data_IF_625865873916
#
_entry.id   IF_625865873916
#
_cell.length_a   1.000
_cell.length_b   1.000
_cell.length_c   1.000
_cell.angle_alpha   90.00
_cell.angle_beta   90.00
_cell.angle_gamma   90.00
#
_symmetry.space_group_name_H-M   'P 1'
#
loop_
_entity.id
_entity.type
_entity.pdbx_description
1 polymer ?
#
# COMPACT_ATOMS: atom_id res chain seq x y z
N UNK A 1 20.21 -41.46 56.72
CA UNK A 1 21.40 -42.06 55.96
C UNK A 1 20.32 -42.27 54.36
N UNK A 2 19.69 -41.18 53.26
CA UNK A 2 19.17 -41.80 51.91
C UNK A 2 20.64 -41.51 51.35
N UNK A 3 20.69 -42.29 50.42
CA UNK A 3 21.37 -42.76 49.13
C UNK A 3 20.97 -42.62 48.40
N UNK A 4 21.17 -41.18 47.54
CA UNK A 4 20.57 -41.17 45.72
C UNK A 4 21.26 -41.90 45.10
N UNK A 5 20.68 -42.71 44.36
CA UNK A 5 20.45 -43.17 43.27
C UNK A 5 20.65 -42.36 42.09
N UNK A 6 22.06 -41.77 41.91
CA UNK A 6 21.83 -41.14 40.32
C UNK A 6 22.06 -42.36 39.15
N UNK A 7 20.50 -42.37 38.88
CA UNK A 7 20.47 -43.05 37.65
C UNK A 7 20.66 -42.46 36.40
N UNK A 8 22.38 -42.61 36.35
CA UNK A 8 23.08 -42.42 34.69
C UNK A 8 22.10 -42.74 33.36
N UNK A 9 21.42 -41.98 32.71
CA UNK A 9 20.46 -42.44 31.73
C UNK A 9 21.75 -42.34 30.05
N UNK A 10 22.14 -43.62 30.09
CA UNK A 10 23.09 -43.71 29.38
C UNK A 10 22.28 -43.69 27.73
N UNK A 11 22.28 -42.84 27.38
CA UNK A 11 22.16 -42.89 25.58
C UNK A 11 22.56 -43.54 24.68
N UNK A 12 21.85 -44.30 24.43
CA UNK A 12 23.10 -45.54 23.31
C UNK A 12 23.26 -44.60 22.05
N UNK A 13 24.76 -44.77 21.83
CA UNK A 13 25.19 -44.63 20.82
C UNK A 13 24.74 -44.68 19.58
N UNK A 14 23.68 -45.33 19.22
CA UNK A 14 23.07 -44.91 17.92
C UNK A 14 22.31 -43.93 17.98
N UNK A 15 21.66 -43.25 18.51
CA UNK A 15 20.60 -42.04 18.43
C UNK A 15 21.75 -41.10 18.32
N UNK A 16 23.09 -40.86 18.95
CA UNK A 16 23.60 -40.11 18.57
C UNK A 16 24.09 -39.71 17.06
N UNK A 17 24.58 -40.68 16.33
CA UNK A 17 25.01 -40.75 14.90
C UNK A 17 23.78 -40.06 14.42
N UNK A 18 22.52 -40.14 14.21
CA UNK A 18 21.62 -39.57 13.61
C UNK A 18 21.32 -38.46 13.71
N UNK A 19 21.38 -37.53 14.95
CA UNK A 19 21.55 -36.35 15.20
C UNK A 19 22.23 -35.67 14.51
N UNK A 20 23.68 -36.20 14.04
CA UNK A 20 24.28 -35.27 13.22
C UNK A 20 23.81 -34.76 11.75
N UNK A 21 23.12 -36.00 11.89
CA UNK A 21 22.63 -35.58 9.98
C UNK A 21 21.31 -35.05 9.68
N UNK A 22 20.90 -34.29 11.07
CA UNK A 22 19.78 -33.82 10.93
C UNK A 22 20.19 -32.22 11.09
N UNK A 23 21.34 -32.00 11.41
CA UNK A 23 22.14 -30.46 11.77
C UNK A 23 22.18 -29.60 10.35
N UNK A 24 22.85 -30.50 9.66
CA UNK A 24 22.71 -29.32 8.46
C UNK A 24 21.69 -29.52 7.25
N UNK A 25 20.86 -30.28 7.47
CA UNK A 25 19.78 -30.52 6.91
C UNK A 25 18.94 -29.13 7.89
N UNK A 26 18.61 -28.98 8.65
CA UNK A 26 17.67 -28.27 9.39
C UNK A 26 18.74 -26.74 9.38
N UNK A 27 19.93 -26.37 9.05
CA UNK A 27 20.73 -25.20 8.62
C UNK A 27 20.62 -25.18 7.25
N UNK A 28 20.08 -26.27 6.28
CA UNK A 28 20.30 -25.93 4.94
C UNK A 28 18.41 -25.42 5.00
N UNK A 29 17.71 -25.64 5.40
CA UNK A 29 16.02 -25.46 5.45
C UNK A 29 16.19 -23.93 5.88
N UNK A 30 17.02 -23.85 6.91
CA UNK A 30 17.07 -22.66 7.43
C UNK A 30 17.51 -21.12 7.09
N UNK A 31 18.70 -21.90 5.81
CA UNK A 31 19.14 -21.22 5.20
C UNK A 31 18.39 -20.86 4.11
N UNK A 32 17.65 -21.83 3.32
CA UNK A 32 17.33 -21.78 1.75
C UNK A 32 15.79 -20.85 2.57
N UNK A 33 14.60 -21.21 3.80
CA UNK A 33 13.84 -20.43 4.06
C UNK A 33 14.65 -19.09 4.18
N UNK A 34 15.52 -18.62 4.55
CA UNK A 34 16.03 -16.85 4.28
C UNK A 34 15.99 -16.75 3.18
N UNK A 35 16.62 -17.28 2.45
CA UNK A 35 16.92 -17.05 0.75
C UNK A 35 15.37 -17.03 0.35
N UNK A 36 14.55 -17.82 0.47
CA UNK A 36 13.48 -17.54 0.23
C UNK A 36 12.49 -16.34 0.81
N UNK A 37 12.64 -16.16 1.66
CA UNK A 37 11.61 -14.75 2.49
C UNK A 37 12.65 -13.87 1.97
N UNK A 38 13.59 -13.47 1.77
CA UNK A 38 14.82 -12.25 1.26
C UNK A 38 13.84 -12.26 -0.36
N UNK A 39 13.72 -13.35 -1.24
CA UNK A 39 13.54 -13.52 -2.28
C UNK A 39 12.01 -12.87 -2.44
N UNK A 40 11.52 -12.96 -1.55
CA UNK A 40 10.09 -12.85 -1.67
C UNK A 40 9.41 -11.14 -0.68
N UNK A 41 10.07 -11.08 0.26
CA UNK A 41 10.40 -9.70 0.37
C UNK A 41 11.47 -8.74 -0.18
N UNK A 42 11.72 -9.04 -1.61
CA UNK A 42 11.91 -8.00 -2.81
C UNK A 42 11.00 -7.01 -2.60
N UNK A 43 10.41 -6.20 -1.36
CA UNK A 43 10.68 -4.64 -1.41
C UNK A 43 11.04 -4.15 -2.01
N UNK A 44 10.17 -3.93 -3.18
CA UNK A 44 10.65 -3.14 -4.26
C UNK A 44 11.13 -1.92 -3.96
N UNK A 45 12.34 -1.34 -3.87
CA UNK A 45 12.63 -0.22 -3.74
C UNK A 45 11.84 0.84 -4.03
N UNK A 46 10.61 1.43 -2.88
CA UNK A 46 9.58 2.23 -3.67
C UNK A 46 10.45 4.02 -3.50
N UNK A 47 10.39 3.83 -4.39
CA UNK A 47 11.01 5.28 -5.22
C UNK A 47 10.16 6.38 -4.13
N UNK A 48 10.70 7.31 -3.53
CA UNK A 48 10.69 8.02 -2.03
C UNK A 48 9.74 9.25 -2.79
N UNK A 49 8.39 9.64 -3.11
CA UNK A 49 8.07 11.18 -3.85
C UNK A 49 8.88 12.38 -3.45
N UNK A 50 9.47 13.25 -4.02
CA UNK A 50 9.80 14.52 -3.91
C UNK A 50 9.22 15.18 -4.63
N UNK A 51 8.90 16.29 -3.69
CA UNK A 51 8.51 17.33 -4.18
C UNK A 51 7.72 18.18 -3.15
N UNK A 52 6.95 19.50 -3.49
CA UNK A 52 6.57 20.26 -2.44
C UNK A 52 4.62 20.60 -2.47
N UNK A 53 4.51 20.13 -3.82
CA UNK A 53 2.66 20.39 -3.92
C UNK A 53 2.14 19.13 -4.31
N UNK A 54 1.14 18.35 -3.70
CA UNK A 54 0.57 16.92 -3.73
C UNK A 54 -0.56 17.51 -4.36
N UNK A 55 -0.94 16.73 -5.36
CA UNK A 55 -2.50 16.36 -5.80
C UNK A 55 -3.17 15.04 -5.27
N UNK A 56 -4.14 14.96 -4.58
CA UNK A 56 -5.23 13.73 -4.23
C UNK A 56 -5.76 13.40 -5.23
N UNK A 57 -6.46 12.59 -5.87
CA UNK A 57 -7.10 12.16 -7.08
C UNK A 57 -7.55 10.63 -6.02
N UNK A 58 -8.18 10.31 -6.66
CA UNK A 58 -8.67 8.77 -6.65
C UNK A 58 -10.99 8.37 -7.26
N UNK A 59 -11.10 6.99 -6.99
CA UNK A 59 -12.23 6.32 -6.82
C UNK A 59 -13.28 7.18 -5.55
N UNK A 60 -14.70 7.15 -6.27
CA UNK A 60 -15.22 7.40 -5.35
C UNK A 60 -15.32 6.10 -4.56
N UNK A 61 -15.62 7.04 -3.15
CA UNK A 61 -15.32 5.80 -1.72
C UNK A 61 -13.80 4.88 -1.62
N UNK A 62 -13.20 5.53 -1.92
CA UNK A 62 -11.56 5.17 -1.73
C UNK A 62 -10.84 5.65 -1.06
N UNK A 63 -11.59 6.29 0.19
CA UNK A 63 -11.23 6.60 1.10
C UNK A 63 -10.14 7.91 1.58
N UNK A 64 -10.09 8.84 0.20
CA UNK A 64 -8.96 10.36 -0.24
C UNK A 64 -9.95 11.11 1.30
N UNK A 65 -10.89 11.13 1.67
CA UNK A 65 -11.30 12.04 2.64
C UNK A 65 -10.47 11.32 4.08
N UNK A 66 -10.22 10.16 3.99
CA UNK A 66 -10.08 9.59 5.41
C UNK A 66 -8.38 9.69 5.37
N UNK A 67 -7.78 9.51 4.02
CA UNK A 67 -6.91 9.75 3.92
C UNK A 67 -5.95 11.58 4.08
N UNK A 68 -6.68 12.22 3.43
CA UNK A 68 -6.99 13.72 3.91
C UNK A 68 -6.78 14.28 5.26
N UNK A 69 -7.63 13.83 6.16
CA UNK A 69 -7.99 13.77 7.21
C UNK A 69 -7.00 13.12 8.09
N UNK A 70 -6.69 12.31 7.91
CA UNK A 70 -5.13 11.60 8.76
C UNK A 70 -4.12 12.79 8.60
N UNK A 71 -3.82 13.10 6.82
CA UNK A 71 -2.75 13.85 7.34
C UNK A 71 -3.22 15.31 8.04
N UNK A 72 -4.04 15.80 8.47
CA UNK A 72 -4.84 17.11 8.87
C UNK A 72 -4.65 16.68 10.48
N UNK A 73 -4.33 15.50 10.74
CA UNK A 73 -3.97 15.24 12.48
C UNK A 73 -5.30 15.05 13.04
N UNK A 74 -6.61 15.02 11.70
CA UNK A 74 -7.79 15.12 12.43
C UNK A 74 -8.62 13.16 11.95
N UNK A 75 -7.51 12.31 11.35
CA UNK A 75 -8.46 11.09 10.76
C UNK A 75 -9.06 10.45 11.86
N UNK A 76 -8.83 10.10 13.40
CA UNK A 76 -9.83 9.27 14.11
C UNK A 76 -10.89 10.02 14.22
N UNK A 77 -11.05 11.59 14.99
CA UNK A 77 -11.97 12.70 14.98
C UNK A 77 -13.15 12.34 13.63
N UNK A 78 -12.57 12.39 12.29
CA UNK A 78 -13.46 11.92 11.00
C UNK A 78 -13.96 10.12 11.19
N UNK A 79 -13.25 9.72 11.74
CA UNK A 79 -13.53 8.20 12.00
C UNK A 79 -15.20 8.26 12.85
N UNK A 80 -14.96 9.03 13.80
CA UNK A 80 -15.94 8.75 14.92
C UNK A 80 -17.32 9.36 14.60
N UNK A 81 -17.10 10.70 13.52
CA UNK A 81 -18.49 11.55 13.41
C UNK A 81 -19.04 10.33 12.28
N UNK A 82 -18.61 9.27 11.94
CA UNK A 82 -19.26 8.41 10.85
C UNK A 82 -18.98 8.70 9.23
N UNK A 83 -18.64 7.87 8.17
CA UNK A 83 -18.35 7.76 7.07
C UNK A 83 -20.03 8.61 6.50
N UNK A 84 -19.70 10.30 5.74
CA UNK A 84 -20.43 10.72 5.21
C UNK A 84 -19.83 10.82 3.83
N UNK A 85 -20.40 9.85 2.81
CA UNK A 85 -20.48 9.89 1.44
C UNK A 85 -20.31 11.55 0.80
N UNK A 86 -19.38 11.97 0.07
CA UNK A 86 -19.01 13.02 0.03
C UNK A 86 -19.24 12.88 -1.50
N UNK A 87 -20.53 13.77 -1.64
CA UNK A 87 -20.92 13.99 -3.22
C UNK A 87 -20.50 14.95 -4.04
N UNK A 88 -19.67 15.76 -3.65
CA UNK A 88 -18.67 16.91 -4.41
C UNK A 88 -18.03 17.38 -2.79
N UNK A 89 -16.68 17.55 -2.19
CA UNK A 89 -16.14 18.30 -1.21
C UNK A 89 -15.06 18.59 -2.07
N UNK A 90 -15.20 20.12 -2.10
CA UNK A 90 -14.01 21.00 -2.35
C UNK A 90 -12.80 20.88 -1.14
N UNK A 91 -12.05 20.51 -1.36
CA UNK A 91 -11.05 20.95 -0.24
C UNK A 91 -9.90 21.83 0.24
N UNK A 92 -9.79 22.66 0.67
CA UNK A 92 -8.40 23.96 0.94
C UNK A 92 -7.09 23.21 1.22
N UNK A 93 -6.36 24.13 0.20
CA UNK A 93 -5.02 23.75 1.02
C UNK A 93 -4.53 23.27 1.86
N UNK A 94 -3.64 23.11 2.52
CA UNK A 94 -3.38 22.69 3.77
C UNK A 94 -1.68 22.07 3.76
N UNK A 95 -1.04 22.78 4.75
CA UNK A 95 0.37 22.03 4.73
C UNK A 95 0.27 21.44 5.91
N UNK A 96 1.42 20.20 5.78
CA UNK A 96 1.80 19.16 6.61
C UNK A 96 2.75 18.76 6.76
N UNK A 97 3.72 18.36 7.98
CA UNK A 97 5.13 18.15 8.26
C UNK A 97 5.09 16.57 8.33
N UNK A 98 6.17 15.96 7.73
CA UNK A 98 6.67 14.59 8.01
C UNK A 98 8.01 14.45 8.49
N UNK A 99 8.87 14.11 9.37
CA UNK A 99 10.26 14.55 9.99
C UNK A 99 9.82 15.69 9.76
N UNK A 100 11.26 16.59 9.11
CA UNK A 100 11.73 17.56 9.05
C UNK A 100 11.28 18.26 7.42
N UNK A 101 10.42 17.88 6.70
CA UNK A 101 9.92 18.18 5.62
C UNK A 101 8.71 18.48 5.57
N UNK A 102 8.29 19.68 5.08
CA UNK A 102 6.88 20.30 4.99
C UNK A 102 6.43 20.06 3.63
N UNK A 103 5.18 19.81 3.48
CA UNK A 103 4.32 19.66 2.17
C UNK A 103 3.45 19.95 2.03
N UNK A 104 2.87 20.82 1.13
CA UNK A 104 1.82 21.24 0.62
C UNK A 104 0.90 20.42 0.07
N UNK A 105 -0.31 20.41 0.11
CA UNK A 105 -1.56 19.58 -0.26
C UNK A 105 -2.45 21.07 -0.61
N UNK A 106 -2.49 21.41 -2.46
CA UNK A 106 -2.84 21.93 -2.81
C UNK A 106 -4.59 21.99 -2.72
N UNK A 107 -5.41 23.06 -2.99
CA UNK A 107 -6.76 22.61 -3.42
C UNK A 107 -7.24 21.80 -4.53
N UNK A 108 -8.56 21.65 -3.95
CA UNK A 108 -8.47 20.67 -5.30
C UNK A 108 -10.08 19.90 -5.04
N UNK A 109 -11.11 19.86 -6.11
CA UNK A 109 -12.14 19.17 -5.51
C UNK A 109 -12.17 17.34 -5.93
N UNK A 110 -12.91 16.79 -4.76
CA UNK A 110 -12.82 15.76 -4.68
C UNK A 110 -14.62 15.14 -5.88
N UNK A 111 -14.13 15.29 -7.28
CA UNK A 111 -15.02 14.35 -8.37
C UNK A 111 -15.54 12.95 -7.76
N UNK A 112 -16.75 13.20 -7.21
CA UNK A 112 -17.18 12.03 -7.38
C UNK A 112 -17.81 11.02 -8.02
N UNK A 113 -16.79 10.21 -9.05
CA UNK A 113 -16.76 9.14 -9.91
C UNK A 113 -17.94 9.07 -11.18
N UNK A 114 -18.58 10.44 -11.87
CA UNK A 114 -19.22 10.64 -12.64
C UNK A 114 -18.21 10.79 -13.86
N UNK A 115 -18.37 10.19 -14.95
CA UNK A 115 -17.20 9.75 -16.13
C UNK A 115 -17.03 11.07 -17.09
N UNK A 116 -18.04 12.05 -17.09
CA UNK A 116 -17.97 12.68 -18.15
C UNK A 116 -17.03 13.64 -18.03
N UNK A 117 -16.87 14.08 -17.02
CA UNK A 117 -15.79 15.62 -16.73
C UNK A 117 -14.36 15.20 -16.11
N UNK A 118 -13.61 13.58 -16.29
CA UNK A 118 -12.94 13.15 -15.69
C UNK A 118 -11.30 13.67 -16.31
N UNK A 119 -11.32 13.80 -17.62
CA UNK A 119 -10.16 14.22 -18.40
C UNK A 119 -10.02 15.82 -18.76
N UNK A 120 -10.42 16.52 -18.92
CA UNK A 120 -10.22 18.18 -18.58
C UNK A 120 -9.98 18.44 -16.79
N UNK A 121 -10.82 17.53 -16.28
CA UNK A 121 -10.06 17.94 -14.87
C UNK A 121 -9.11 17.68 -13.94
N UNK A 122 -8.61 16.31 -14.13
CA UNK A 122 -7.32 15.73 -14.26
C UNK A 122 -6.24 16.41 -15.07
N UNK A 123 -7.03 16.60 -16.11
CA UNK A 123 -5.41 17.40 -16.82
C UNK A 123 -4.91 19.14 -16.32
N UNK A 124 -6.02 19.59 -15.92
CA UNK A 124 -5.52 20.89 -15.14
C UNK A 124 -5.41 20.64 -13.91
N UNK A 125 -5.64 19.55 -12.98
CA UNK A 125 -5.39 19.19 -11.69
C UNK A 125 -3.66 18.83 -11.45
N UNK A 126 -3.14 18.23 -12.84
CA UNK A 126 -2.08 17.06 -12.59
C UNK A 126 -0.55 18.55 -13.25
N UNK A 127 -1.46 19.04 -13.85
CA UNK A 127 -0.25 20.47 -14.79
C UNK A 127 0.60 21.14 -13.74
N UNK A 128 -0.31 21.54 -12.29
CA UNK A 128 0.09 22.76 -11.19
C UNK A 128 0.49 21.43 -10.15
N UNK A 129 0.92 20.44 -10.31
CA UNK A 129 1.22 19.42 -9.04
C UNK A 129 2.27 18.63 -9.25
N UNK A 130 3.76 18.60 -8.06
CA UNK A 130 5.09 17.87 -8.04
C UNK A 130 4.69 16.82 -7.76
N UNK A 131 3.52 16.27 -7.08
CA UNK A 131 3.12 14.54 -6.88
C UNK A 131 1.89 14.63 -6.89
N UNK A 132 1.35 13.36 -7.68
CA UNK A 132 0.56 12.99 -7.56
C UNK A 132 -0.01 11.63 -6.85
N UNK A 133 -1.02 11.72 -5.75
CA UNK A 133 -1.16 10.56 -5.16
C UNK A 133 -2.84 9.73 -5.64
N UNK A 134 -2.46 8.60 -6.21
CA UNK A 134 -4.29 8.20 -6.72
C UNK A 134 -4.51 6.99 -5.87
N UNK A 135 -6.28 7.52 -5.15
CA UNK A 135 -6.39 6.09 -4.22
C UNK A 135 -7.51 5.20 -5.02
N UNK A 136 -7.69 4.06 -4.57
CA UNK A 136 -8.53 3.45 -5.19
C UNK A 136 -9.08 2.10 -3.86
N UNK A 137 -10.20 1.64 -4.06
CA UNK A 137 -10.35 0.28 -3.06
C UNK A 137 -10.37 -0.84 -3.27
N UNK A 138 -9.23 -1.04 -3.09
CA UNK A 138 -8.61 -2.59 -3.84
C UNK A 138 -10.04 -4.14 -3.72
N UNK A 139 -10.69 -3.95 -2.46
CA UNK A 139 -11.83 -4.99 -2.31
C UNK A 139 -12.75 -5.10 -3.58
N UNK A 140 -13.37 -3.65 -4.18
CA UNK A 140 -14.30 -3.40 -5.57
C UNK A 140 -13.11 -3.33 -6.11
N UNK A 141 -11.47 -3.13 -6.41
CA UNK A 141 -11.07 -3.29 -7.78
C UNK A 141 -11.13 -4.67 -8.21
N UNK A 142 -10.82 -5.74 -7.15
CA UNK A 142 -10.88 -7.18 -7.10
C UNK A 142 -11.86 -7.76 -7.83
N UNK A 143 -13.00 -7.53 -7.19
CA UNK A 143 -14.58 -7.90 -7.05
C UNK A 143 -15.46 -7.40 -7.82
N UNK A 144 -15.30 -6.09 -8.26
CA UNK A 144 -16.49 -5.29 -9.04
C UNK A 144 -15.73 -5.08 -10.62
N UNK A 145 -16.09 -5.74 -12.18
CA UNK A 145 -15.39 -5.23 -13.26
C UNK A 145 -15.75 -4.05 -13.66
N UNK A 146 -16.75 -3.69 -13.36
CA UNK A 146 -17.10 -1.85 -13.46
C UNK A 146 -16.19 -1.06 -13.18
N UNK A 147 -16.48 -1.52 -11.71
CA UNK A 147 -15.55 -0.45 -10.99
C UNK A 147 -13.96 -0.85 -11.43
N UNK A 148 -13.11 -1.93 -11.58
CA UNK A 148 -12.22 -1.77 -12.46
C UNK A 148 -12.06 -1.18 -13.45
N UNK A 149 -13.07 -1.48 -14.55
CA UNK A 149 -12.99 -0.90 -15.61
C UNK A 149 -12.45 1.16 -15.84
N UNK A 150 -13.12 1.50 -14.67
CA UNK A 150 -13.08 2.70 -14.25
C UNK A 150 -11.86 3.16 -13.78
N UNK A 151 -11.83 2.69 -12.71
CA UNK A 151 -10.40 2.93 -12.16
C UNK A 151 -9.05 2.77 -13.31
N UNK A 152 -9.14 1.78 -14.15
CA UNK A 152 -8.42 1.54 -15.05
C UNK A 152 -8.18 2.91 -16.41
N UNK A 153 -9.34 3.17 -16.98
CA UNK A 153 -9.07 4.53 -17.35
C UNK A 153 -8.94 5.73 -17.28
N UNK A 154 -9.02 5.62 -15.47
CA UNK A 154 -8.18 6.80 -14.95
C UNK A 154 -6.54 6.93 -14.19
N UNK A 155 -6.52 5.46 -14.13
CA UNK A 155 -4.92 4.93 -14.43
C UNK A 155 -4.22 5.26 -15.71
N UNK A 156 -5.02 4.98 -16.82
CA UNK A 156 -4.56 5.29 -17.95
C UNK A 156 -4.31 6.74 -18.46
N UNK A 157 -5.09 7.24 -18.01
CA UNK A 157 -4.95 9.31 -17.91
C UNK A 157 -3.73 9.68 -17.24
N UNK A 158 -3.67 9.18 -16.18
CA UNK A 158 -2.74 9.69 -15.38
C UNK A 158 -1.39 9.04 -16.08
N UNK A 159 -1.27 7.52 -16.47
CA UNK A 159 -0.04 7.50 -17.06
C UNK A 159 0.12 8.05 -18.19
N UNK A 160 -0.57 8.65 -19.01
CA UNK A 160 -0.46 9.29 -20.04
C UNK A 160 0.37 10.84 -20.12
N UNK A 161 0.12 11.47 -18.48
CA UNK A 161 -0.04 12.85 -18.05
C UNK A 161 1.20 12.82 -17.14
N UNK A 162 1.74 11.58 -16.19
CA UNK A 162 2.79 12.00 -15.42
C UNK A 162 4.03 11.49 -15.82
N UNK A 163 5.21 12.00 -16.67
CA UNK A 163 5.70 11.62 -17.52
C UNK A 163 6.68 10.76 -16.65
N UNK A 164 6.66 10.97 -15.08
CA UNK A 164 8.09 10.68 -14.13
C UNK A 164 6.84 9.31 -13.21
N UNK A 165 6.92 8.43 -13.24
CA UNK A 165 6.04 7.71 -12.36
C UNK A 165 6.62 7.53 -10.84
N UNK A 166 8.10 7.56 -10.62
CA UNK A 166 8.29 8.29 -9.32
C UNK A 166 7.67 9.59 -8.56
N UNK A 167 7.11 10.15 -9.37
CA UNK A 167 6.38 11.23 -8.63
C UNK A 167 4.47 11.18 -8.45
N UNK A 168 4.13 9.78 -9.11
CA UNK A 168 3.13 9.65 -8.77
C UNK A 168 2.86 7.66 -7.31
N UNK A 169 2.11 7.99 -6.98
CA UNK A 169 1.72 6.61 -6.00
C UNK A 169 0.83 6.58 -6.11
N UNK A 170 0.29 4.90 -6.15
CA UNK A 170 -0.87 4.69 -6.11
C UNK A 170 -1.08 4.02 -4.88
N UNK A 171 -2.39 3.98 -4.52
CA UNK A 171 -2.57 3.95 -2.74
C UNK A 171 -4.30 2.50 -3.36
N UNK A 172 -3.93 1.77 -2.46
CA UNK A 172 -5.05 0.77 -2.17
C UNK A 172 -5.90 1.09 -1.07
N UNK A 173 -7.18 0.93 -1.15
CA UNK A 173 -7.50 1.37 0.33
C UNK A 173 -8.53 -0.08 0.06
N UNK A 174 -8.65 -0.27 1.86
CA UNK A 174 -10.29 -1.02 2.34
C UNK A 174 -9.33 -2.36 2.33
N UNK A 175 -8.10 -2.64 2.61
CA UNK A 175 -7.77 -4.09 2.45
C UNK A 175 -7.64 -4.75 3.82
N UNK A 176 -8.57 -4.28 4.38
CA UNK A 176 -9.27 -5.05 5.58
C UNK A 176 -10.32 -5.29 5.27
N UNK A 177 -10.94 -5.34 4.22
CA UNK A 177 -11.83 -5.90 3.33
C UNK A 177 -12.01 -6.80 2.72
N UNK A 178 -10.68 -6.45 1.97
CA UNK A 178 -10.48 -7.35 0.85
C UNK A 178 -10.21 -9.03 1.03
N UNK A 179 -10.89 -9.69 0.77
CA UNK A 179 -10.88 -11.44 0.74
C UNK A 179 -9.81 -12.27 -0.06
N UNK A 180 -8.75 -12.41 0.83
CA UNK A 180 -7.35 -12.67 -0.12
C UNK A 180 -7.25 -14.10 0.04
N UNK A 181 -7.13 -15.23 -0.42
CA UNK A 181 -6.72 -16.04 -0.23
C UNK A 181 -5.46 -16.51 0.54
N UNK A 182 -5.41 -17.85 1.52
CA UNK A 182 -4.02 -17.98 2.23
C UNK A 182 -2.65 -17.77 1.71
N UNK A 183 -1.34 -17.00 1.43
CA UNK A 183 -0.42 -17.29 0.68
C UNK A 183 -0.33 -16.22 -0.36
N UNK A 184 -1.58 -15.76 -0.37
CA UNK A 184 -1.71 -14.59 -1.56
C UNK A 184 -1.53 -13.13 -0.81
N UNK A 185 -1.06 -12.15 -1.60
CA UNK A 185 -1.00 -10.76 -1.57
C UNK A 185 -1.37 -9.76 -2.31
N UNK A 186 -2.74 -8.86 -1.49
CA UNK A 186 -3.35 -7.90 -2.63
C UNK A 186 -2.21 -7.18 -3.46
N UNK A 187 -0.95 -6.66 -3.35
CA UNK A 187 -0.29 -6.21 -4.15
C UNK A 187 0.39 -7.06 -5.51
N UNK A 188 0.43 -8.24 -5.28
CA UNK A 188 0.72 -9.63 -6.31
C UNK A 188 -0.73 -9.66 -7.46
N UNK A 189 -2.16 -9.33 -6.66
CA UNK A 189 -3.22 -9.57 -6.98
C UNK A 189 -3.51 -8.39 -7.71
N UNK A 190 -2.99 -7.28 -7.74
CA UNK A 190 -3.68 -5.92 -8.03
C UNK A 190 -2.62 -5.91 -9.44
N UNK A 191 -0.96 -6.38 -9.47
CA UNK A 191 -0.30 -6.40 -10.15
C UNK A 191 -0.35 -7.55 -11.96
N UNK A 192 -1.24 -8.57 -11.51
CA UNK A 192 -1.25 -9.12 -12.06
C UNK A 192 -2.74 -8.38 -12.61
N UNK A 193 -3.70 -8.29 -12.32
CA UNK A 193 -4.96 -7.55 -12.98
C UNK A 193 -4.48 -6.45 -13.86
N UNK A 194 -2.96 -5.76 -13.76
CA UNK A 194 -2.73 -4.59 -14.75
C UNK A 194 -1.44 -5.33 -15.75
N UNK A 195 -1.63 -6.42 -15.19
CA UNK A 195 0.03 -7.25 -16.60
C UNK A 195 -0.66 -6.73 -17.64
N UNK A 196 0.34 -6.20 -18.96
CA UNK A 196 0.17 -5.96 -20.02
C UNK A 196 -0.43 -4.84 -20.37
N UNK A 197 -0.74 -3.60 -19.36
CA UNK A 197 -1.26 -2.44 -19.75
C UNK A 197 -0.42 -1.43 -19.67
N UNK A 198 -0.91 -0.48 -20.39
CA UNK A 198 0.29 0.95 -20.40
C UNK A 198 0.53 1.48 -18.73
N UNK A 199 -0.40 1.32 -18.07
CA UNK A 199 -0.13 1.84 -16.67
C UNK A 199 0.25 1.19 -15.70
N UNK A 200 0.61 0.40 -16.26
CA UNK A 200 1.17 -0.97 -15.43
C UNK A 200 2.39 -0.55 -14.22
N UNK A 201 3.36 0.09 -15.15
CA UNK A 201 4.31 1.04 -14.59
C UNK A 201 3.99 1.70 -13.25
N UNK A 202 2.90 2.13 -13.26
CA UNK A 202 2.45 3.08 -11.90
C UNK A 202 2.64 2.06 -11.37
N UNK A 203 1.89 1.05 -11.11
CA UNK A 203 1.70 0.12 -9.96
C UNK A 203 2.97 -0.73 -9.88
N UNK A 204 3.83 -1.59 -10.76
CA UNK A 204 4.86 -1.27 -10.45
C UNK A 204 6.10 -0.86 -9.69
N UNK A 205 6.05 0.71 -9.69
CA UNK A 205 6.99 1.47 -9.41
C UNK A 205 6.51 1.72 -8.10
N UNK A 206 5.19 2.52 -7.30
CA UNK A 206 4.85 3.02 -6.44
C UNK A 206 3.67 2.60 -6.42
N UNK A 207 3.38 1.57 -5.62
CA UNK A 207 1.32 0.71 -5.56
C UNK A 207 2.22 0.35 -4.15
N UNK A 208 1.05 1.17 -3.24
CA UNK A 208 0.91 0.53 -1.32
C UNK A 208 -0.33 0.51 -1.28
N UNK A 209 -0.77 -0.77 -0.04
CA UNK A 209 -1.96 -1.22 0.17
C UNK A 209 -1.95 -0.88 1.40
N UNK A 210 -3.03 -0.13 1.99
CA UNK A 210 -3.13 0.31 3.38
C UNK A 210 -4.17 0.20 3.76
N UNK A 211 -4.65 -0.21 5.02
CA UNK A 211 -5.82 0.25 5.89
C UNK A 211 -5.88 1.35 6.72
N UNK A 212 -6.32 2.59 5.77
CA UNK A 212 -6.54 4.27 6.01
C UNK A 212 -7.11 4.66 7.50
N UNK A 213 -7.77 3.22 7.82
CA UNK A 213 -8.37 3.78 9.15
C UNK A 213 -7.72 3.39 10.27
N UNK A 214 -6.50 2.89 10.22
CA UNK A 214 -5.10 1.91 11.39
C UNK A 214 -4.17 2.90 11.31
N UNK A 215 -4.14 3.82 12.15
CA UNK A 215 -3.25 4.88 12.45
C UNK A 215 -1.61 3.90 12.25
N UNK A 216 -1.54 2.94 12.64
CA UNK A 216 -0.20 2.29 12.16
C UNK A 216 0.24 1.99 10.80
N UNK A 217 -1.12 1.42 10.35
CA UNK A 217 -0.76 1.34 8.59
C UNK A 217 -0.72 2.76 8.06
N UNK A 218 -1.51 3.88 8.48
CA UNK A 218 -1.23 5.08 8.42
C UNK A 218 0.02 5.56 7.89
N UNK A 219 0.82 5.26 9.55
CA UNK A 219 2.24 6.01 9.48
C UNK A 219 3.01 5.21 8.62
N UNK A 220 2.83 3.71 8.55
CA UNK A 220 4.17 3.07 7.37
C UNK A 220 3.80 3.24 5.91
N UNK A 221 2.71 3.70 5.51
CA UNK A 221 2.65 4.61 4.05
C UNK A 221 2.82 5.89 4.67
N UNK A 222 2.95 6.67 5.50
CA UNK A 222 3.60 7.87 5.41
C UNK A 222 5.26 8.00 5.03
N UNK A 223 5.58 7.58 6.00
CA UNK A 223 6.84 6.96 6.01
C UNK A 223 7.45 5.95 4.30
N UNK A 224 6.97 5.01 4.44
CA UNK A 224 7.10 4.88 2.79
C UNK A 224 7.20 5.77 1.83
N UNK A 225 5.69 6.75 1.57
CA UNK A 225 5.83 7.74 0.98
C UNK A 225 7.00 8.87 0.49
N UNK A 226 7.31 9.26 1.77
CA UNK A 226 7.85 10.47 2.26
C UNK A 226 9.62 10.37 2.97
N UNK A 227 9.43 9.40 3.70
CA UNK A 227 10.66 9.15 4.37
C UNK A 227 11.34 8.09 4.01
#
# INVERSE_FOLDING_TARGET
MVELLLDTITVPAFQQQEAWIWIPILIAVAVLGRALIAAFSEETETTKLIGKSIGVLGMIGSGKTQFLKNLQGEGEKYQREGYQGTNKAEYQKFTFKIGDKQYEIKDGIDIGGETYNIKPYYEKFLENKDICIFLFDVQKYKDNSEYRKDTNVRLDFINNHVKDASKCAIIGSHVDKAKIEEGQSIITIVQKLVEGKKYARLINTNFFAYNLTCEEDMNKLLNKLFL
#
